data_IF_480534889415
#
_entry.id   IF_480534889415
#
_cell.length_a   1.000
_cell.length_b   1.000
_cell.length_c   1.000
_cell.angle_alpha   90.00
_cell.angle_beta   90.00
_cell.angle_gamma   90.00
#
_symmetry.space_group_name_H-M   'P 1'
#
loop_
_entity.id
_entity.type
_entity.pdbx_description
1 polymer ?
#
# COMPACT_ATOMS: atom_id res chain seq x y z
N UNK A 1 -1.14 15.22 9.13
CA UNK A 1 -2.49 14.40 8.94
C UNK A 1 -3.26 15.26 7.89
N UNK A 2 -3.62 15.78 8.04
CA UNK A 2 -4.83 17.14 6.76
C UNK A 2 -4.01 16.86 5.10
N UNK A 3 -2.48 17.34 5.30
CA UNK A 3 -2.43 16.49 4.14
C UNK A 3 -2.07 15.46 3.41
N UNK A 4 -2.18 14.48 4.33
CA UNK A 4 -1.98 13.00 4.08
C UNK A 4 -3.17 12.77 4.18
N UNK A 5 -4.11 13.09 4.20
CA UNK A 5 -5.73 13.01 4.18
C UNK A 5 -6.05 13.31 2.75
N UNK A 6 -5.77 14.63 2.21
CA UNK A 6 -5.40 15.50 0.88
C UNK A 6 -5.11 14.10 -0.08
N UNK A 7 -3.58 14.08 0.13
CA UNK A 7 -3.07 12.99 -0.64
C UNK A 7 -3.65 11.57 -1.09
N UNK A 8 -4.52 11.34 -0.10
CA UNK A 8 -5.17 10.13 -0.02
C UNK A 8 -6.32 9.93 -0.78
N UNK A 9 -7.28 11.15 -0.58
CA UNK A 9 -8.45 11.33 -1.33
C UNK A 9 -8.00 11.32 -2.61
N UNK A 10 -7.54 12.52 -3.16
CA UNK A 10 -6.69 13.03 -4.47
C UNK A 10 -6.80 11.06 -4.90
N UNK A 11 -5.29 10.52 -4.44
CA UNK A 11 -5.00 9.55 -5.00
C UNK A 11 -6.36 8.05 -5.39
N UNK A 12 -7.13 7.62 -4.36
CA UNK A 12 -8.77 7.44 -4.42
C UNK A 12 -9.35 7.73 -5.51
N UNK A 13 -9.71 8.82 -5.38
CA UNK A 13 -10.59 9.65 -6.10
C UNK A 13 -10.24 9.22 -7.74
N UNK A 14 -8.63 10.08 -7.97
CA UNK A 14 -7.91 9.38 -9.39
C UNK A 14 -8.00 8.19 -10.13
N UNK A 15 -8.16 7.40 -9.27
CA UNK A 15 -7.67 5.45 -9.31
C UNK A 15 -9.35 5.44 -10.05
N UNK A 16 -10.12 5.54 -9.02
CA UNK A 16 -11.67 5.61 -9.38
C UNK A 16 -11.56 6.37 -11.11
N UNK A 17 -11.26 7.32 -11.75
CA UNK A 17 -11.54 7.49 -12.51
C UNK A 17 -10.85 6.97 -13.45
N UNK A 18 -9.49 6.90 -13.45
CA UNK A 18 -8.59 5.99 -14.01
C UNK A 18 -8.73 4.53 -14.52
N UNK A 19 -9.60 3.64 -13.62
CA UNK A 19 -9.66 2.39 -14.24
C UNK A 19 -11.25 2.37 -13.91
N UNK A 20 -12.29 3.59 -14.31
CA UNK A 20 -13.78 3.24 -14.15
C UNK A 20 -14.37 2.08 -15.41
N UNK A 21 -13.36 2.14 -16.89
CA UNK A 21 -13.87 1.63 -18.05
C UNK A 21 -13.50 0.17 -17.98
N UNK A 22 -11.98 -0.24 -17.24
CA UNK A 22 -12.24 -1.65 -16.68
C UNK A 22 -12.78 -2.16 -15.61
N UNK A 23 -12.87 -1.15 -14.67
CA UNK A 23 -14.16 -1.38 -13.71
C UNK A 23 -15.08 -1.78 -14.10
N UNK A 24 -16.07 -1.48 -15.12
CA UNK A 24 -17.25 -1.82 -15.63
C UNK A 24 -17.00 -3.09 -16.43
N UNK A 25 -15.97 -3.62 -17.07
CA UNK A 25 -15.71 -5.03 -17.67
C UNK A 25 -15.75 -6.21 -16.48
N UNK A 26 -15.11 -5.50 -15.63
CA UNK A 26 -14.80 -6.62 -14.23
C UNK A 26 -15.97 -7.28 -13.62
N UNK A 27 -16.47 -8.44 -13.26
CA UNK A 27 -17.44 -8.69 -12.68
C UNK A 27 -17.18 -8.62 -10.99
N UNK A 28 -16.17 -8.04 -10.79
CA UNK A 28 -16.34 -7.73 -8.75
C UNK A 28 -16.32 -6.54 -8.91
N UNK A 29 -16.49 -5.49 -10.03
CA UNK A 29 -16.28 -3.72 -9.85
C UNK A 29 -17.18 -3.48 -10.97
N UNK A 30 -17.77 -4.04 -11.21
CA UNK A 30 -19.08 -3.61 -12.40
C UNK A 30 -20.07 -2.57 -11.67
N UNK A 31 -20.06 -2.87 -10.50
CA UNK A 31 -21.45 -2.71 -9.43
C UNK A 31 -20.66 -1.25 -8.45
N UNK A 32 -19.40 -0.84 -8.84
CA UNK A 32 -18.25 0.38 -8.29
C UNK A 32 -19.27 1.86 -8.53
N UNK A 33 -19.31 2.86 -8.19
CA UNK A 33 -19.70 4.01 -7.89
C UNK A 33 -19.66 4.91 -9.55
N UNK A 34 -18.42 4.75 -10.34
CA UNK A 34 -18.30 5.28 -11.28
C UNK A 34 -18.83 4.53 -12.23
N UNK A 35 -18.42 3.39 -12.73
CA UNK A 35 -19.32 2.29 -13.43
C UNK A 35 -20.99 1.98 -13.23
N UNK A 36 -21.19 2.08 -12.28
CA UNK A 36 -22.61 2.08 -11.89
C UNK A 36 -23.51 3.03 -12.03
N UNK A 37 -22.81 4.25 -12.43
CA UNK A 37 -23.34 5.56 -11.97
C UNK A 37 -24.25 6.32 -10.94
N UNK A 38 -23.60 5.62 -10.17
CA UNK A 38 -24.12 6.53 -8.73
C UNK A 38 -23.26 7.70 -8.51
N UNK A 39 -21.80 7.69 -8.89
CA UNK A 39 -21.36 9.08 -8.63
C UNK A 39 -21.11 9.39 -10.28
N UNK A 40 -21.16 11.00 -10.58
CA UNK A 40 -20.80 11.42 -11.92
C UNK A 40 -19.22 11.60 -12.06
N UNK A 41 -18.52 10.99 -13.17
CA UNK A 41 -17.09 11.07 -13.53
C UNK A 41 -16.51 12.61 -13.22
N UNK A 42 -17.30 13.74 -13.33
CA UNK A 42 -17.06 14.97 -13.56
C UNK A 42 -17.01 15.64 -12.03
N UNK A 43 -18.36 14.69 -11.30
CA UNK A 43 -18.25 14.97 -9.51
C UNK A 43 -16.53 14.95 -8.97
N UNK A 44 -16.07 13.56 -9.75
CA UNK A 44 -15.24 12.90 -8.70
C UNK A 44 -13.93 13.26 -9.06
N UNK A 45 -13.73 14.17 -10.62
CA UNK A 45 -12.89 14.58 -11.13
C UNK A 45 -12.46 15.84 -9.97
N UNK A 46 -13.40 16.41 -9.77
CA UNK A 46 -13.51 17.99 -8.87
C UNK A 46 -13.31 17.96 -7.64
N UNK A 47 -13.46 16.51 -7.36
CA UNK A 47 -13.17 16.12 -6.21
C UNK A 47 -11.45 15.72 -6.04
N UNK A 48 -11.30 15.44 -6.59
CA UNK A 48 -9.80 15.14 -6.82
C UNK A 48 -8.98 16.17 -7.02
N UNK A 49 -9.60 17.04 -8.13
CA UNK A 49 -8.80 18.65 -8.14
C UNK A 49 -8.94 19.34 -6.61
N UNK A 50 -9.60 19.40 -6.16
CA UNK A 50 -9.96 19.91 -4.85
C UNK A 50 -9.09 19.05 -3.57
N UNK A 51 -8.95 18.08 -3.36
CA UNK A 51 -8.38 16.83 -2.79
C UNK A 51 -6.72 17.06 -2.91
N UNK A 52 -6.36 17.60 -3.92
CA UNK A 52 -5.18 17.83 -4.57
C UNK A 52 -4.41 19.48 -4.12
N UNK A 53 -5.63 19.95 -4.22
CA UNK A 53 -5.08 21.58 -3.72
C UNK A 53 -5.32 21.65 -1.97
N UNK A 54 -5.87 20.64 -1.47
CA UNK A 54 -6.40 20.75 -0.33
C UNK A 54 -5.38 20.06 0.68
N UNK A 55 -4.38 19.33 -0.36
CA UNK A 55 -3.43 18.81 0.52
C UNK A 55 -1.97 19.83 0.10
N UNK A 56 -1.81 20.44 -1.12
CA UNK A 56 -1.29 21.77 -1.71
C UNK A 56 -1.26 22.31 -0.40
N UNK A 57 -1.93 22.64 0.18
CA UNK A 57 -2.01 23.72 0.98
C UNK A 57 -1.64 23.55 2.42
N UNK A 58 -2.04 22.37 2.84
CA UNK A 58 -1.58 21.78 4.33
C UNK A 58 -0.21 21.44 4.11
N UNK A 59 0.51 21.18 2.82
CA UNK A 59 1.76 20.28 2.71
C UNK A 59 2.91 21.88 3.14
N UNK A 60 2.39 22.89 2.16
CA UNK A 60 3.19 24.31 2.57
C UNK A 60 2.88 24.70 4.04
N UNK A 61 1.46 24.69 4.49
CA UNK A 61 1.97 24.96 6.16
C UNK A 61 2.77 24.31 7.33
N UNK A 62 3.14 22.88 6.62
CA UNK A 62 4.40 22.00 7.23
C UNK A 62 5.64 23.14 6.79
N UNK A 63 5.64 22.37 5.65
CA UNK A 63 7.24 23.64 5.05
C UNK A 63 7.24 23.97 3.55
N UNK A 64 7.54 24.74 3.33
CA UNK A 64 7.68 24.91 1.71
C UNK A 64 8.35 23.79 0.75
N UNK A 65 9.21 23.01 1.45
CA UNK A 65 9.93 21.57 1.01
C UNK A 65 8.80 20.58 0.71
N UNK A 66 8.07 20.63 2.08
CA UNK A 66 7.01 19.45 1.69
C UNK A 66 5.80 19.85 0.60
N UNK A 67 5.26 21.29 0.50
CA UNK A 67 4.96 21.47 -0.91
C UNK A 67 5.78 20.98 -2.10
N UNK A 68 6.81 21.28 -2.18
CA UNK A 68 7.51 21.46 -3.81
C UNK A 68 7.84 19.42 -3.77
N UNK A 69 8.05 18.57 -2.43
CA UNK A 69 7.59 17.34 -2.84
C UNK A 69 6.75 16.59 -2.68
N UNK A 70 5.54 17.20 -2.55
CA UNK A 70 4.47 16.25 -2.72
C UNK A 70 3.77 16.47 -3.87
N UNK A 71 4.53 17.55 -4.88
CA UNK A 71 3.98 17.40 -6.08
C UNK A 71 4.62 16.45 -6.68
N UNK A 72 5.68 15.84 -7.41
CA UNK A 72 6.12 14.74 -7.92
C UNK A 72 5.93 13.17 -7.15
N UNK A 73 5.48 13.25 -5.66
CA UNK A 73 4.73 12.10 -4.94
C UNK A 73 3.30 11.84 -5.29
N UNK A 74 2.63 13.59 -5.38
CA UNK A 74 1.43 13.02 -6.52
C UNK A 74 1.17 12.35 -7.55
N UNK A 75 2.06 12.84 -8.30
CA UNK A 75 2.47 12.08 -9.82
C UNK A 75 2.50 10.56 -9.40
N UNK A 76 3.65 10.30 -8.69
CA UNK A 76 3.72 8.83 -8.30
C UNK A 76 2.60 8.54 -8.10
N UNK A 77 1.83 8.71 -7.10
CA UNK A 77 0.74 8.32 -6.43
C UNK A 77 -0.76 8.32 -7.17
N UNK A 78 -0.66 9.33 -8.21
CA UNK A 78 -1.56 9.37 -9.31
C UNK A 78 -1.33 7.84 -10.05
N UNK A 79 -0.31 7.85 -10.74
CA UNK A 79 0.56 7.43 -12.42
C UNK A 79 0.40 5.67 -11.38
N UNK A 80 0.54 5.36 -10.24
CA UNK A 80 -0.18 3.59 -10.13
C UNK A 80 -0.96 2.95 -10.63
N UNK A 81 -2.18 4.10 -10.58
CA UNK A 81 -3.17 3.39 -11.47
C UNK A 81 -3.49 2.88 -13.09
N UNK A 82 -2.50 3.61 -13.47
CA UNK A 82 -1.98 3.15 -14.98
C UNK A 82 -1.32 2.33 -14.83
N UNK A 83 -0.08 1.83 -14.21
CA UNK A 83 0.42 1.42 -14.20
C UNK A 83 0.70 -0.46 -14.56
N UNK A 84 -0.47 -1.14 -14.45
CA UNK A 84 -1.25 -2.61 -14.95
C UNK A 84 -1.19 -2.31 -16.21
N UNK A 85 -1.32 -0.97 -17.21
CA UNK A 85 -1.52 -1.69 -18.43
C UNK A 85 -0.53 -1.40 -18.73
N UNK A 86 0.95 -1.26 -18.61
CA UNK A 86 2.42 -1.34 -19.26
C UNK A 86 3.29 -2.14 -18.64
N UNK A 87 3.07 -2.15 -17.27
CA UNK A 87 3.99 -3.39 -16.82
C UNK A 87 3.59 -3.89 -15.52
N UNK A 88 4.36 -5.43 -14.78
CA UNK A 88 3.29 -6.13 -14.09
C UNK A 88 4.23 -5.67 -12.55
N UNK A 89 4.70 -5.10 -12.89
CA UNK A 89 5.36 -4.86 -11.81
C UNK A 89 4.90 -3.63 -10.90
N UNK A 90 3.27 -3.02 -10.80
CA UNK A 90 2.07 -2.20 -10.62
C UNK A 90 2.00 -2.43 -9.19
N UNK A 91 2.39 -3.59 -8.64
CA UNK A 91 2.02 -3.65 -6.80
C UNK A 91 3.48 -3.03 -6.40
N UNK A 92 4.80 -2.96 -6.98
CA UNK A 92 5.47 -2.57 -6.60
C UNK A 92 5.51 -0.89 -6.20
N UNK A 93 5.11 -0.57 -7.77
CA UNK A 93 4.77 1.16 -7.71
C UNK A 93 3.51 1.43 -6.97
N UNK A 94 2.62 0.58 -6.54
CA UNK A 94 1.42 0.83 -5.78
C UNK A 94 2.02 0.77 -4.26
N UNK A 95 3.30 -0.44 -3.49
CA UNK A 95 3.87 0.20 -2.31
C UNK A 95 5.08 1.00 -2.23
N UNK A 96 5.45 1.49 -3.68
CA UNK A 96 5.98 2.78 -3.39
C UNK A 96 5.34 3.78 -3.10
N UNK A 97 4.08 4.34 -3.84
CA UNK A 97 3.20 5.14 -3.59
C UNK A 97 2.98 5.62 -2.75
N UNK A 98 2.11 4.16 -1.80
CA UNK A 98 2.45 4.27 -0.01
C UNK A 98 3.63 4.68 0.77
N UNK A 99 4.40 3.82 0.39
CA UNK A 99 6.01 3.45 1.14
C UNK A 99 6.29 5.16 1.09
N UNK A 100 6.16 6.34 0.63
CA UNK A 100 6.79 7.65 0.10
C UNK A 100 6.36 8.06 1.54
N UNK A 101 5.09 7.59 2.32
CA UNK A 101 5.17 8.34 3.55
C UNK A 101 5.89 8.31 4.90
N UNK A 102 6.81 7.49 5.13
CA UNK A 102 7.50 8.12 5.92
C UNK A 102 8.29 8.78 5.82
N UNK A 103 9.36 8.97 4.75
CA UNK A 103 10.27 10.21 4.24
C UNK A 103 9.92 11.05 3.91
N UNK A 104 8.26 11.68 3.74
CA UNK A 104 7.19 12.87 3.49
C UNK A 104 6.98 13.18 5.49
N UNK A 105 6.92 12.45 5.72
CA UNK A 105 6.75 12.46 7.24
C UNK A 105 7.70 13.35 7.78
N UNK A 106 9.09 12.33 8.04
CA UNK A 106 10.76 13.13 7.86
C UNK A 106 10.87 14.44 7.86
N UNK A 107 10.70 14.69 5.97
CA UNK A 107 11.12 15.49 5.42
C UNK A 107 10.28 17.10 5.66
N UNK A 108 8.75 16.76 6.32
CA UNK A 108 8.31 17.78 6.28
C UNK A 108 8.61 18.17 7.99
N UNK A 109 9.15 17.08 8.85
CA UNK A 109 9.36 17.39 10.52
C UNK A 109 10.64 17.77 10.65
N UNK A 110 11.58 17.01 9.63
CA UNK A 110 12.98 17.54 10.30
C UNK A 110 14.11 18.12 8.96
N UNK A 111 13.46 18.65 7.98
CA UNK A 111 13.89 19.00 6.68
C UNK A 111 15.17 18.08 6.23
N UNK A 112 14.78 16.51 6.82
CA UNK A 112 15.70 15.94 6.20
C UNK A 112 15.44 14.22 5.81
N UNK A 113 16.00 13.11 5.03
CA UNK A 113 15.55 12.23 4.80
C UNK A 113 16.96 11.41 5.30
N UNK A 114 16.58 10.77 6.76
CA UNK A 114 17.62 9.71 7.59
C UNK A 114 17.32 8.00 6.61
N UNK A 115 18.29 7.60 7.61
CA UNK A 115 18.16 6.14 6.82
C UNK A 115 17.12 5.04 7.14
N UNK A 116 16.53 5.46 8.22
CA UNK A 116 15.73 4.82 8.97
C UNK A 116 14.29 5.44 7.83
N UNK A 117 14.16 6.41 7.72
CA UNK A 117 12.43 6.80 6.85
C UNK A 117 12.33 5.80 5.39
N UNK A 118 14.01 5.70 4.82
CA UNK A 118 14.24 4.81 3.30
C UNK A 118 13.48 3.27 3.62
N UNK A 119 14.40 2.87 4.90
CA UNK A 119 14.01 1.67 5.32
C UNK A 119 12.57 1.21 5.45
N UNK A 120 11.75 2.52 6.73
CA UNK A 120 10.48 2.43 6.88
C UNK A 120 9.73 2.17 5.30
N UNK A 121 10.36 3.09 4.48
CA UNK A 121 9.77 3.04 2.71
C UNK A 121 9.88 1.84 2.02
N UNK A 122 11.02 0.83 2.69
CA UNK A 122 11.22 -0.40 1.81
C UNK A 122 10.48 -1.42 2.54
N UNK A 123 10.24 -0.94 3.59
CA UNK A 123 8.86 -2.28 4.65
C UNK A 123 7.72 -1.80 4.37
N UNK A 124 7.11 -0.56 4.14
CA UNK A 124 5.80 0.08 3.65
C UNK A 124 5.68 -1.10 2.00
N UNK A 125 6.67 -0.50 1.66
CA UNK A 125 6.74 -0.82 -0.10
C UNK A 125 6.53 -2.24 -0.38
N UNK A 126 7.41 -2.97 -0.05
CA UNK A 126 7.34 -4.91 0.08
C UNK A 126 6.19 -5.23 1.13
N UNK A 127 5.86 -4.62 1.63
CA UNK A 127 4.64 -5.16 2.46
C UNK A 127 3.26 -4.82 2.15
N UNK A 128 3.01 -3.74 1.30
CA UNK A 128 1.69 -3.29 0.38
C UNK A 128 2.18 -4.22 -1.14
N UNK A 129 3.23 -4.20 -1.67
CA UNK A 129 3.42 -4.77 -2.60
C UNK A 129 3.14 -6.58 -2.70
N UNK A 130 3.58 -7.29 -1.37
CA UNK A 130 3.16 -8.78 -1.33
C UNK A 130 1.81 -8.64 -1.47
N UNK A 131 0.98 -8.01 -0.38
CA UNK A 131 -0.39 -8.02 0.27
C UNK A 131 -1.75 -7.68 -1.31
N UNK A 132 -0.97 -6.81 -1.98
CA UNK A 132 -1.66 -6.82 -3.39
C UNK A 132 -1.65 -7.75 -3.99
N UNK A 133 -0.37 -8.38 -4.27
CA UNK A 133 -0.28 -9.72 -5.51
C UNK A 133 -0.94 -10.94 -4.75
N UNK A 134 -1.36 -10.94 -3.24
CA UNK A 134 -2.66 -11.85 -2.53
C UNK A 134 -3.72 -11.57 -2.94
N UNK A 135 -4.06 -9.93 -3.00
CA UNK A 135 -5.29 -9.41 -3.40
C UNK A 135 -5.30 -9.55 -5.06
N UNK A 136 -4.86 -9.14 -5.80
CA UNK A 136 -5.00 -9.88 -7.47
C UNK A 136 -4.75 -11.22 -7.99
N UNK A 137 -4.87 -11.90 -7.24
CA UNK A 137 -5.39 -13.65 -7.48
C UNK A 137 -7.08 -13.60 -7.89
N UNK A 138 -7.49 -12.56 -6.72
CA UNK A 138 -9.26 -12.71 -7.47
C UNK A 138 -9.32 -11.94 -8.78
N UNK A 139 -8.18 -11.14 -9.54
CA UNK A 139 -8.47 -10.90 -11.11
C UNK A 139 -7.56 -11.19 -12.12
N UNK A 140 -7.17 -12.30 -11.37
CA UNK A 140 -5.88 -12.94 -12.50
C UNK A 140 -6.37 -13.64 -13.80
N UNK A 141 -7.79 -13.95 -14.08
CA UNK A 141 -8.11 -14.43 -15.21
C UNK A 141 -8.56 -13.22 -15.96
N UNK A 142 -9.16 -12.24 -15.13
CA UNK A 142 -9.94 -10.89 -15.97
C UNK A 142 -8.83 -9.92 -16.65
N UNK A 143 -7.36 -9.73 -15.83
CA UNK A 143 -6.79 -9.23 -16.17
C UNK A 143 -5.61 -9.71 -17.11
N UNK A 144 -5.95 -11.16 -17.31
CA UNK A 144 -5.29 -11.57 -18.44
C UNK A 144 -5.73 -11.78 -19.85
N UNK A 145 -7.50 -11.98 -19.61
CA UNK A 145 -8.22 -11.81 -20.36
C UNK A 145 -8.30 -9.94 -21.38
N UNK A 146 -8.00 -9.11 -20.58
CA UNK A 146 -8.27 -7.81 -21.11
C UNK A 146 -6.74 -7.03 -20.97
N UNK A 147 -5.54 -8.25 -21.20
CA UNK A 147 -4.00 -7.23 -21.45
C UNK A 147 -3.79 -7.18 -20.21
N UNK A 148 -3.99 -6.85 -19.30
CA UNK A 148 -3.46 -6.19 -17.84
C UNK A 148 -1.91 -7.13 -17.63
N UNK A 149 -0.81 -6.23 -16.96
CA UNK A 149 0.37 -6.87 -16.65
C UNK A 149 -0.04 -6.48 -14.87
N UNK A 150 -0.39 -7.98 -14.39
CA UNK A 150 0.04 -8.09 -13.01
C UNK A 150 0.71 -9.17 -12.89
N UNK A 151 1.42 -9.51 -11.58
CA UNK A 151 2.19 -10.48 -11.44
C UNK A 151 1.25 -11.55 -11.63
N UNK A 152 0.57 -12.00 -11.01
CA UNK A 152 -0.71 -13.15 -11.19
C UNK A 152 -0.95 -13.65 -12.88
N UNK A 153 -1.79 -12.82 -13.22
CA UNK A 153 -1.67 -12.45 -15.08
C UNK A 153 -0.70 -12.89 -15.64
N UNK A 154 0.43 -12.58 -15.40
CA UNK A 154 1.63 -13.01 -16.06
C UNK A 154 2.40 -14.26 -15.44
N UNK A 155 2.60 -14.34 -14.69
CA UNK A 155 3.19 -15.63 -13.71
C UNK A 155 2.58 -16.72 -13.60
N UNK A 156 1.33 -16.79 -13.27
CA UNK A 156 0.39 -17.80 -12.36
C UNK A 156 0.10 -17.42 -10.97
N UNK A 157 -0.53 -18.11 -10.41
CA UNK A 157 -0.91 -18.54 -9.17
C UNK A 157 0.23 -18.83 -8.34
N UNK A 158 1.18 -19.72 -8.46
CA UNK A 158 2.56 -20.18 -7.30
C UNK A 158 3.34 -19.32 -7.84
N UNK A 159 3.73 -18.61 -8.71
CA UNK A 159 4.63 -17.67 -8.93
C UNK A 159 4.40 -16.15 -7.98
N UNK A 160 3.16 -15.92 -8.45
CA UNK A 160 2.40 -14.82 -7.44
C UNK A 160 2.43 -15.20 -5.74
N UNK A 161 1.96 -16.46 -5.34
CA UNK A 161 1.90 -16.91 -4.30
C UNK A 161 3.72 -16.54 -3.57
N UNK A 162 4.19 -17.21 -4.10
CA UNK A 162 6.06 -17.04 -3.67
C UNK A 162 6.69 -15.41 -4.21
N UNK A 163 6.67 -15.17 -5.19
CA UNK A 163 7.26 -13.22 -4.86
C UNK A 163 6.08 -12.49 -3.57
N UNK A 164 4.87 -12.94 -3.61
CA UNK A 164 4.50 -11.87 -2.34
C UNK A 164 4.86 -12.17 -1.00
N UNK A 165 5.10 -14.03 -1.16
CA UNK A 165 5.90 -14.08 0.32
C UNK A 165 7.49 -13.58 0.12
N UNK A 166 8.21 -14.05 -0.30
CA UNK A 166 9.86 -13.28 -0.92
C UNK A 166 9.18 -11.70 -0.43
N UNK A 167 8.27 -10.57 -0.73
CA UNK A 167 7.73 -9.29 -0.46
C UNK A 167 8.30 -9.12 1.01
N UNK A 168 7.16 -9.88 1.60
CA UNK A 168 6.59 -10.24 2.96
C UNK A 168 8.10 -10.62 4.06
N UNK A 169 8.85 -11.55 3.33
CA UNK A 169 10.00 -11.94 3.86
C UNK A 169 11.05 -10.33 4.04
N UNK A 170 10.73 -9.79 3.01
CA UNK A 170 11.57 -8.43 3.06
C UNK A 170 11.33 -7.55 3.74
N UNK A 171 9.71 -7.45 4.13
CA UNK A 171 9.13 -6.48 5.01
C UNK A 171 9.60 -7.00 6.38
N UNK A 172 9.46 -8.02 6.94
CA UNK A 172 9.94 -8.60 8.25
C UNK A 172 11.68 -8.32 8.13
N UNK A 173 12.41 -8.65 7.53
CA UNK A 173 13.72 -8.20 7.42
C UNK A 173 13.97 -6.71 7.66
N UNK A 174 13.57 -5.74 7.45
CA UNK A 174 13.43 -4.84 7.41
C UNK A 174 12.90 -4.30 8.34
N UNK A 175 12.21 -4.89 9.26
CA UNK A 175 11.34 -4.67 10.95
C UNK A 175 12.38 -4.89 11.80
N UNK A 176 13.07 -6.20 11.28
CA UNK A 176 14.29 -6.44 12.58
C UNK A 176 15.54 -5.52 12.14
N UNK A 177 15.73 -5.11 10.72
CA UNK A 177 16.86 -4.18 10.70
C UNK A 177 16.75 -2.64 11.60
N UNK A 178 15.05 -2.61 11.58
CA UNK A 178 14.93 -1.01 12.34
C UNK A 178 15.08 -1.42 13.68
N UNK A 179 14.85 -2.35 14.59
CA UNK A 179 15.19 -2.81 15.54
C UNK A 179 16.69 -2.04 15.93
N UNK A 180 17.52 -2.97 15.33
CA UNK A 180 18.70 -2.58 15.09
C UNK A 180 19.71 -1.19 15.18
N UNK A 181 19.04 -0.42 14.27
CA UNK A 181 19.75 0.49 13.77
C UNK A 181 19.13 1.92 14.65
N UNK A 182 17.61 1.93 15.21
CA UNK A 182 17.45 2.64 15.83
C UNK A 182 17.40 2.10 17.66
N UNK A 183 18.30 1.20 18.01
CA UNK A 183 17.69 0.87 19.02
C UNK A 183 17.10 0.51 19.61
N UNK A 184 16.27 -0.18 19.64
CA UNK A 184 14.83 -0.19 20.02
C UNK A 184 14.52 -1.29 21.02
N UNK A 185 14.10 -1.08 22.07
CA UNK A 185 13.63 -2.20 23.23
C UNK A 185 12.66 -3.51 22.46
N UNK A 186 13.10 -4.24 23.24
CA UNK A 186 12.34 -6.09 22.92
C UNK A 186 10.86 -5.65 22.54
N UNK A 187 10.64 -4.83 23.38
CA UNK A 187 8.80 -4.42 23.39
C UNK A 187 8.57 -4.27 21.50
N UNK A 188 9.70 -3.52 20.85
CA UNK A 188 9.55 -3.38 19.43
C UNK A 188 9.85 -4.68 18.65
N UNK A 189 11.01 -5.58 19.17
CA UNK A 189 11.28 -7.12 18.61
C UNK A 189 9.64 -7.70 18.94
N UNK A 190 9.11 -7.71 20.03
CA UNK A 190 7.77 -8.64 19.92
C UNK A 190 7.25 -8.22 19.37
N UNK A 191 7.08 -7.07 18.78
CA UNK A 191 5.94 -7.04 17.63
C UNK A 191 6.34 -6.98 16.46
N UNK A 192 7.82 -6.95 15.91
CA UNK A 192 7.87 -7.49 14.32
C UNK A 192 7.89 -8.89 14.66
N UNK A 193 8.51 -9.53 15.40
CA UNK A 193 7.49 -11.23 15.91
C UNK A 193 6.34 -11.56 15.36
N UNK A 194 5.36 -10.52 15.93
CA UNK A 194 4.05 -11.02 15.75
C UNK A 194 3.19 -10.53 14.47
N UNK A 195 4.03 -9.28 13.98
CA UNK A 195 3.47 -8.86 12.62
C UNK A 195 4.32 -9.53 11.33
N UNK A 196 5.42 -10.83 11.40
CA UNK A 196 5.85 -12.03 11.05
C UNK A 196 4.84 -12.77 11.21
N UNK A 197 4.09 -13.39 12.10
CA UNK A 197 3.62 -14.52 12.46
C UNK A 197 1.84 -13.56 11.74
N UNK A 198 1.59 -12.91 11.57
CA UNK A 198 0.10 -12.17 10.79
C UNK A 198 0.73 -12.64 9.15
N UNK A 199 2.08 -11.75 8.57
CA UNK A 199 1.98 -12.45 7.32
C UNK A 199 2.34 -13.85 6.79
N UNK A 200 2.29 -14.50 7.63
CA UNK A 200 2.75 -15.82 7.61
C UNK A 200 1.37 -17.00 7.15
N UNK A 201 0.60 -16.04 8.33
CA UNK A 201 -1.21 -16.67 8.52
C UNK A 201 -1.54 -16.11 7.48
N UNK A 202 -1.87 -15.25 6.84
CA UNK A 202 -2.08 -14.25 5.60
C UNK A 202 -2.16 -15.15 4.68
N UNK A 203 -1.04 -15.66 4.31
CA UNK A 203 0.07 -16.43 3.13
C UNK A 203 -1.38 -18.19 3.70
N UNK A 204 -0.98 -18.56 4.32
CA UNK A 204 -1.46 -19.80 4.77
C UNK A 204 -2.91 -19.93 4.79
N UNK A 205 -3.52 -18.56 5.13
CA UNK A 205 -5.22 -18.58 5.01
C UNK A 205 -5.64 -18.08 3.29
N UNK A 206 -4.72 -17.98 2.45
CA UNK A 206 -5.03 -17.82 0.81
C UNK A 206 -4.57 -18.83 0.60
N UNK A 207 -3.63 -19.95 0.77
CA UNK A 207 -3.70 -21.17 0.48
C UNK A 207 -1.89 -21.88 0.00
N UNK A 208 -0.88 -20.72 0.70
CA UNK A 208 0.00 -21.30 0.54
C UNK A 208 0.38 -22.53 0.74
N UNK A 209 1.57 -23.61 -0.08
CA UNK A 209 0.91 -24.95 0.27
C UNK A 209 -0.17 -25.78 -0.01
N UNK A 210 -0.51 -25.51 -0.47
CA UNK A 210 -2.45 -26.05 -0.51
C UNK A 210 -2.98 -25.35 -1.89
N UNK A 211 -3.77 -25.34 -2.10
CA UNK A 211 -5.01 -24.99 -3.04
C UNK A 211 -4.98 -23.48 -2.70
N UNK A 212 -5.28 -22.28 -3.93
CA UNK A 212 -5.61 -21.34 -3.26
C UNK A 212 -7.27 -20.96 -3.06
N UNK A 213 -7.23 -21.09 -1.63
CA UNK A 213 -8.97 -20.26 -1.19
C UNK A 213 -9.84 -18.71 -1.66
N UNK A 214 -9.92 -18.22 -2.97
CA UNK A 214 -10.38 -17.67 -3.69
C UNK A 214 -11.44 -16.73 -2.00
N UNK A 215 -12.22 -17.13 -1.88
CA UNK A 215 -13.17 -17.12 -0.89
C UNK A 215 -12.45 -16.55 0.38
N UNK A 216 -11.40 -16.93 0.36
CA UNK A 216 -10.72 -16.24 2.55
C UNK A 216 -9.83 -14.85 1.70
N UNK A 217 -9.21 -14.86 -0.12
CA UNK A 217 -8.53 -13.49 -0.15
C UNK A 217 -9.06 -12.19 0.62
N UNK A 218 -10.39 -11.81 0.75
CA UNK A 218 -11.25 -11.04 1.38
C UNK A 218 -10.65 -10.73 2.91
N UNK A 219 -10.45 -11.75 3.15
CA UNK A 219 -10.64 -12.16 4.50
C UNK A 219 -9.22 -11.61 5.07
N UNK A 220 -8.42 -12.06 4.31
CA UNK A 220 -6.80 -12.28 4.30
C UNK A 220 -6.84 -10.50 4.15
N UNK A 221 -7.41 -9.93 3.34
CA UNK A 221 -6.99 -8.50 2.84
C UNK A 221 -7.66 -7.74 3.92
N UNK A 222 -8.96 -7.68 4.58
CA UNK A 222 -9.40 -6.95 5.49
C UNK A 222 -8.83 -7.02 7.02
N UNK A 223 -9.01 -8.25 7.38
CA UNK A 223 -8.82 -8.47 8.89
C UNK A 223 -7.07 -8.57 9.08
N UNK A 224 -6.15 -9.23 8.29
CA UNK A 224 -5.12 -9.45 8.54
C UNK A 224 -4.02 -8.02 8.52
N UNK A 225 -4.37 -7.42 7.23
CA UNK A 225 -3.97 -6.41 7.23
C UNK A 225 -4.49 -5.15 8.20
N UNK A 226 -5.54 -5.46 8.24
CA UNK A 226 -6.15 -3.85 9.25
C UNK A 226 -5.08 -4.06 10.71
N UNK A 227 -5.03 -5.58 11.15
CA UNK A 227 -4.39 -6.07 12.39
C UNK A 227 -2.96 -5.57 12.36
N UNK A 228 -2.13 -5.84 11.04
CA UNK A 228 -1.31 -5.47 11.64
C UNK A 228 -1.07 -4.25 11.30
N UNK A 229 -1.74 -3.39 10.97
CA UNK A 229 -1.41 -1.46 10.24
C UNK A 229 -1.69 -1.47 12.60
N UNK A 230 -2.49 -1.98 12.69
CA UNK A 230 -3.12 -1.46 14.33
C UNK A 230 -2.05 -1.82 15.33
N UNK A 231 -2.27 -2.91 15.29
CA UNK A 231 -0.67 -3.71 16.51
C UNK A 231 0.42 -3.10 15.87
N UNK A 232 1.29 -3.04 14.84
CA UNK A 232 2.29 -2.11 14.52
C UNK A 232 2.20 -0.53 15.36
N UNK A 233 1.06 -0.30 15.00
CA UNK A 233 0.95 1.35 16.04
C UNK A 233 1.03 1.42 17.57
N UNK A 234 0.16 0.32 18.06
CA UNK A 234 0.17 0.09 19.21
C UNK A 234 1.28 -0.47 20.04
N UNK A 235 2.70 -1.18 18.93
CA UNK A 235 3.93 -1.76 19.58
C UNK A 235 4.69 -0.65 19.62
N UNK A 236 4.82 0.38 18.37
CA UNK A 236 5.56 1.80 18.29
C UNK A 236 5.17 2.41 20.16
N UNK A 237 4.18 2.59 19.78
CA UNK A 237 3.39 3.49 21.35
C UNK A 237 4.32 2.61 22.70
N UNK A 238 3.72 1.21 22.50
CA UNK A 238 4.44 0.76 23.93
C UNK A 238 5.31 0.28 23.96
N UNK A 239 6.61 0.73 22.94
CA UNK A 239 7.97 0.35 22.46
C UNK A 239 8.49 1.75 23.29
N UNK A 240 7.50 3.05 23.00
CA UNK A 240 7.96 4.28 23.85
C UNK A 240 7.79 4.49 24.96
N UNK A 241 6.65 4.02 25.78
CA UNK A 241 5.78 4.54 26.63
C UNK A 241 6.68 2.86 27.93
N UNK A 242 6.91 2.17 27.74
CA UNK A 242 6.83 0.70 28.27
C UNK A 242 8.09 -0.08 27.46
N UNK A 243 9.47 0.47 27.50
CA UNK A 243 10.31 0.03 27.41
C UNK A 243 10.97 -1.57 27.53
N UNK A 244 10.86 -2.80 27.16
CA UNK A 244 11.97 -3.53 27.82
C UNK A 244 13.23 -3.52 27.57
N UNK A 245 14.14 -3.54 28.59
CA UNK A 245 15.35 -3.79 28.14
C UNK A 245 16.15 -2.68 27.57
#
# INVERSE_FOLDING_TARGET
VLAFTGMRSFAMAYNRIADAELDAKNPRTFNREIPAGKLNKKTVILFAVLSFIFMAVFAYLLTPWALLCSIPAAFIVAGYSHAKRFTYLCHIWLGLAIGLAPPAVYLALTLSIPITSLILMAVLTTYIAGFDILYSLQDMYFDRANGLHSIPARFGENTALAVSAGLHFLTVSGLIVLWKIENLSFTYLIGAVVCALIVSEEHRVVGWGKSLRKDKIPVAFFNYNSAFSILFFVIILADWFFPLG
#
